data_IF_338655785000
#
_entry.id   IF_338655785000
#
_cell.length_a   1.000
_cell.length_b   1.000
_cell.length_c   1.000
_cell.angle_alpha   90.00
_cell.angle_beta   90.00
_cell.angle_gamma   90.00
#
_symmetry.space_group_name_H-M   'P 1'
#
loop_
_entity.id
_entity.type
_entity.pdbx_description
1 polymer ?
#
# COMPACT_ATOMS: atom_id res chain seq x y z
N UNK A 1 -26.27 -5.94 6.04
CA UNK A 1 -25.51 -6.24 5.81
C UNK A 1 -24.20 -5.61 6.82
N UNK A 2 -24.19 -6.06 7.31
CA UNK A 2 -23.29 -5.82 8.86
C UNK A 2 -22.27 -5.20 8.78
N UNK A 3 -21.72 -4.18 9.47
CA UNK A 3 -20.46 -3.09 9.57
C UNK A 3 -19.16 -3.87 9.23
N UNK A 4 -18.96 -4.78 9.84
CA UNK A 4 -18.17 -5.48 9.42
C UNK A 4 -17.50 -6.29 7.42
N UNK A 5 -18.86 -6.54 7.25
CA UNK A 5 -18.49 -6.50 5.80
C UNK A 5 -18.53 -5.61 4.74
N UNK A 6 -18.79 -4.30 5.26
CA UNK A 6 -18.39 -2.98 4.84
C UNK A 6 -17.20 -2.68 4.75
N UNK A 7 -16.29 -2.90 6.18
CA UNK A 7 -15.10 -2.62 6.51
C UNK A 7 -14.33 -3.55 6.17
N UNK A 8 -14.26 -4.49 5.53
CA UNK A 8 -13.67 -5.73 4.84
C UNK A 8 -13.74 -5.34 3.17
N UNK A 9 -14.77 -5.02 2.96
CA UNK A 9 -14.66 -4.75 1.47
C UNK A 9 -14.35 -3.44 0.98
N UNK A 10 -13.77 -2.01 2.37
CA UNK A 10 -13.39 -1.01 1.80
C UNK A 10 -11.55 -0.84 2.19
N UNK A 11 -11.22 -2.16 2.81
CA UNK A 11 -10.59 -2.34 3.15
C UNK A 11 -9.76 -3.25 1.48
N UNK A 12 -9.95 -3.98 1.15
CA UNK A 12 -9.70 -4.49 0.12
C UNK A 12 -10.17 -3.45 -1.43
N UNK A 13 -11.04 -2.27 -1.26
CA UNK A 13 -10.69 -1.31 -1.90
C UNK A 13 -9.14 -0.34 -2.02
N UNK A 14 -9.28 -0.11 -1.05
CA UNK A 14 -7.56 0.94 -0.06
C UNK A 14 -6.55 -0.35 -1.01
N UNK A 15 -6.30 -1.40 -1.00
CA UNK A 15 -5.47 -2.33 -1.37
C UNK A 15 -5.28 -2.26 -2.91
N UNK A 16 -6.82 -1.88 -3.69
CA UNK A 16 -6.78 -1.76 -5.03
C UNK A 16 -6.64 -0.14 -5.30
N UNK A 17 -5.88 1.13 -4.79
CA UNK A 17 -5.64 2.24 -4.95
C UNK A 17 -4.31 2.47 -5.16
N UNK A 18 -3.57 2.25 -6.28
CA UNK A 18 -2.27 2.41 -6.65
C UNK A 18 -1.73 3.74 -6.21
N UNK A 19 -2.45 4.77 -6.40
CA UNK A 19 -2.38 6.07 -5.59
C UNK A 19 -2.78 6.14 -4.33
N UNK A 20 -3.10 5.91 -3.74
CA UNK A 20 -2.43 5.64 -2.19
C UNK A 20 -0.54 5.68 -1.81
N UNK A 21 -0.18 4.72 -3.05
CA UNK A 21 1.53 4.57 -2.80
C UNK A 21 2.12 5.92 -3.50
N UNK A 22 1.62 6.84 -4.17
CA UNK A 22 1.84 8.44 -5.22
C UNK A 22 2.97 9.10 -4.42
N UNK A 23 2.51 9.61 -2.94
CA UNK A 23 3.35 10.51 -2.27
C UNK A 23 5.00 10.01 -1.80
N UNK A 24 4.76 8.39 -1.81
CA UNK A 24 5.62 7.72 -1.64
C UNK A 24 6.76 7.26 -2.23
N UNK A 25 6.02 6.90 -3.96
CA UNK A 25 6.56 6.76 -4.72
C UNK A 25 7.46 8.01 -5.29
N UNK A 26 6.41 9.16 -5.37
CA UNK A 26 7.14 10.22 -5.77
C UNK A 26 8.59 11.19 -4.83
N UNK A 27 8.33 10.46 -3.61
CA UNK A 27 9.48 11.04 -2.32
C UNK A 27 10.75 9.99 -2.74
N UNK A 28 10.54 9.08 -3.35
CA UNK A 28 12.02 7.87 -3.26
C UNK A 28 12.34 8.13 -4.57
N UNK A 29 11.37 8.71 -5.76
CA UNK A 29 12.07 8.99 -6.71
C UNK A 29 13.05 10.66 -6.78
N UNK A 30 12.19 11.41 -6.15
CA UNK A 30 13.19 12.02 -6.22
C UNK A 30 14.01 12.84 -5.19
N UNK A 31 14.33 11.56 -4.40
CA UNK A 31 15.46 11.84 -3.40
C UNK A 31 16.72 10.90 -3.48
N UNK A 32 16.46 9.65 -4.38
CA UNK A 32 17.05 8.45 -4.08
C UNK A 32 17.58 7.46 -4.87
N UNK A 33 16.90 8.39 -6.23
CA UNK A 33 17.41 7.39 -7.57
C UNK A 33 16.80 6.34 -7.49
N UNK A 34 15.43 6.18 -6.67
CA UNK A 34 14.97 4.88 -6.56
C UNK A 34 14.16 4.84 -8.34
N UNK A 35 13.56 3.81 -8.84
CA UNK A 35 12.38 3.80 -9.49
C UNK A 35 11.60 2.98 -9.12
N UNK A 36 10.12 3.11 -8.54
CA UNK A 36 9.06 2.61 -8.56
C UNK A 36 7.54 2.77 -9.27
N UNK A 37 7.24 1.21 -9.37
CA UNK A 37 6.29 0.69 -10.39
C UNK A 37 5.11 0.29 -9.38
N UNK A 38 4.17 0.71 -9.48
CA UNK A 38 2.66 0.05 -8.83
C UNK A 38 1.78 -0.11 -9.69
N UNK A 39 1.73 -1.54 -9.61
CA UNK A 39 1.03 -2.11 -10.15
C UNK A 39 0.04 -3.26 -10.01
N UNK A 40 -1.60 -2.62 -10.44
CA UNK A 40 -2.43 -3.36 -10.15
C UNK A 40 -3.24 -4.66 -11.38
N UNK A 41 -1.70 -5.09 -11.58
CA UNK A 41 -2.39 -5.87 -12.60
C UNK A 41 -3.25 -7.31 -12.79
N UNK A 42 -3.50 -7.39 -11.08
CA UNK A 42 -4.77 -8.77 -10.97
C UNK A 42 -5.51 -8.68 -10.26
N UNK A 43 -6.96 -7.65 -10.46
CA UNK A 43 -8.27 -7.31 -9.91
C UNK A 43 -8.84 -8.27 -9.73
N UNK A 44 -8.76 -9.31 -10.21
CA UNK A 44 -9.17 -10.58 -10.18
C UNK A 44 -9.14 -11.11 -8.63
N UNK A 45 -7.52 -11.34 -8.62
CA UNK A 45 -6.32 -11.68 -6.83
C UNK A 45 -6.34 -10.63 -5.92
N UNK A 46 -7.05 -9.42 -6.30
CA UNK A 46 -6.61 -8.40 -4.84
C UNK A 46 -5.23 -8.34 -4.50
N UNK A 47 -3.93 -8.49 -5.50
CA UNK A 47 -2.77 -8.31 -5.33
C UNK A 47 -2.45 -7.18 -6.11
N UNK A 48 -1.63 -6.12 -5.42
CA UNK A 48 -0.88 -5.01 -5.76
C UNK A 48 0.51 -5.32 -5.93
N UNK A 49 1.04 -5.32 -6.48
CA UNK A 49 2.36 -5.17 -7.38
C UNK A 49 3.34 -4.15 -7.06
N UNK A 50 3.93 -4.51 -6.42
CA UNK A 50 5.47 -2.63 -5.70
C UNK A 50 6.33 -3.38 -6.38
N UNK A 51 7.53 -2.67 -7.68
CA UNK A 51 8.53 -3.11 -7.90
C UNK A 51 9.61 -1.77 -7.29
N UNK A 52 10.72 -2.29 -7.09
CA UNK A 52 11.52 -0.95 -6.63
C UNK A 52 12.68 -1.45 -7.19
N UNK A 53 13.53 -0.35 -8.38
CA UNK A 53 15.02 -0.69 -8.73
C UNK A 53 15.08 0.64 -8.65
N UNK A 54 16.72 0.28 -7.74
CA UNK A 54 17.76 1.26 -7.60
C UNK A 54 18.88 0.36 -6.73
N UNK A 55 19.78 1.18 -6.28
CA UNK A 55 20.90 0.75 -5.23
C UNK A 55 20.22 -0.26 -4.23
N UNK A 56 20.83 -1.85 -3.79
CA UNK A 56 20.30 -2.19 -2.90
C UNK A 56 20.41 -1.59 -2.03
N UNK A 57 20.64 -0.87 -1.19
CA UNK A 57 20.68 -0.35 0.35
C UNK A 57 19.71 0.37 0.20
N UNK A 58 19.28 1.27 -1.03
CA UNK A 58 18.25 1.82 -0.98
C UNK A 58 16.67 1.72 -1.45
N UNK A 59 16.76 0.19 -1.82
CA UNK A 59 15.48 -0.86 -2.21
C UNK A 59 15.54 -1.78 -1.19
N UNK A 60 16.06 -1.58 -0.44
CA UNK A 60 15.71 -2.54 1.26
C UNK A 60 15.22 -1.22 1.94
N UNK A 61 15.69 -0.07 2.18
CA UNK A 61 14.92 0.88 3.01
C UNK A 61 13.27 1.07 2.14
N UNK A 62 12.95 1.04 0.72
CA UNK A 62 11.58 1.37 0.29
C UNK A 62 11.34 0.50 0.46
N UNK A 63 11.37 -0.82 0.25
CA UNK A 63 10.80 -2.14 0.71
C UNK A 63 10.40 -2.14 2.42
N UNK A 64 11.21 -1.68 3.02
CA UNK A 64 10.67 -1.78 4.46
C UNK A 64 9.76 -0.68 4.42
N UNK A 65 10.00 0.52 4.50
CA UNK A 65 8.98 1.91 4.36
C UNK A 65 7.59 1.13 3.70
N UNK A 66 7.36 0.40 2.46
CA UNK A 66 6.18 0.03 1.76
C UNK A 66 5.47 -0.80 2.48
N UNK A 67 6.43 -2.00 3.69
CA UNK A 67 5.83 -2.74 4.15
C UNK A 67 4.88 -2.29 5.65
N UNK A 68 5.65 -1.42 5.87
CA UNK A 68 5.31 -0.55 7.27
C UNK A 68 4.11 0.01 6.70
N UNK A 69 3.95 1.14 5.66
CA UNK A 69 2.70 1.38 5.49
C UNK A 69 1.21 0.70 5.35
N UNK A 70 1.92 -0.69 4.25
CA UNK A 70 1.16 -1.37 3.91
C UNK A 70 0.64 -1.91 5.28
N UNK A 71 1.44 -2.51 6.79
CA UNK A 71 0.91 -2.53 7.92
C UNK A 71 0.21 -2.32 8.49
N UNK A 72 0.33 -0.67 8.63
CA UNK A 72 -0.59 0.37 9.04
C UNK A 72 -1.75 0.62 8.48
N UNK A 73 -1.85 0.62 7.50
CA UNK A 73 -3.32 0.62 6.29
C UNK A 73 -4.25 -0.84 7.15
N UNK A 74 -3.33 -1.76 7.60
CA UNK A 74 -3.93 -3.03 7.58
C UNK A 74 -4.92 -2.72 9.18
N UNK A 75 -3.95 -2.13 9.74
CA UNK A 75 -4.15 -2.29 11.21
C UNK A 75 -5.13 -0.86 11.36
N UNK A 76 -4.74 0.33 10.72
CA UNK A 76 -5.48 1.42 11.33
C UNK A 76 -7.28 1.03 10.22
N UNK A 77 -7.43 0.45 9.24
CA UNK A 77 -8.68 -0.36 8.65
C UNK A 77 -9.29 -1.03 9.49
N UNK A 78 -8.24 -1.62 10.66
CA UNK A 78 -9.26 -2.25 11.85
C UNK A 78 -9.62 -1.66 12.98
N UNK A 79 -9.65 -0.15 13.30
CA UNK A 79 -9.94 0.67 14.28
C UNK A 79 -11.12 1.61 13.63
N UNK A 80 -12.62 1.45 13.62
CA UNK A 80 -13.42 2.33 13.55
C UNK A 80 -14.43 0.74 13.86
N UNK A 81 -14.40 0.66 15.36
CA UNK A 81 -15.75 -0.44 15.94
C UNK A 81 -17.23 1.00 15.44
N UNK A 82 -18.41 1.06 15.14
CA UNK A 82 -19.11 1.77 15.13
C UNK A 82 -20.02 1.95 17.00
N UNK A 83 -19.23 1.11 18.09
CA UNK A 83 -19.74 1.48 19.15
C UNK A 83 -18.77 1.44 19.95
N UNK A 84 -17.63 2.71 19.73
CA UNK A 84 -17.10 3.31 20.83
C UNK A 84 -17.90 4.76 21.49
#
# INVERSE_FOLDING_TARGET
KTDYERMQRNLEGVSKMPSIFNPMKWRWEAQHQVKITVNNNNITNNECEITIEGRDSQNQFAYNEFRSFLGWLRNCAVIRHPNA
#
